data_IF_964606638145
#
_entry.id   IF_964606638145
#
_cell.length_a   1.000
_cell.length_b   1.000
_cell.length_c   1.000
_cell.angle_alpha   90.00
_cell.angle_beta   90.00
_cell.angle_gamma   90.00
#
_symmetry.space_group_name_H-M   'P 1'
#
loop_
_entity.id
_entity.type
_entity.pdbx_description
1 polymer ?
#
# COMPACT_ATOMS: atom_id res chain seq x y z
N UNK A 1 3.23 -11.27 30.54
CA UNK A 1 3.59 -11.91 29.54
C UNK A 1 3.65 -10.28 28.44
N UNK A 2 5.19 -9.55 27.59
CA UNK A 2 4.89 -8.49 27.35
C UNK A 2 4.26 -8.40 26.13
N UNK A 3 3.27 -7.58 25.65
CA UNK A 3 2.11 -7.89 24.57
C UNK A 3 2.71 -6.63 23.69
N UNK A 4 4.07 -6.55 23.59
CA UNK A 4 4.26 -5.08 23.57
C UNK A 4 4.18 -5.31 21.89
N UNK A 5 3.27 -4.26 21.53
CA UNK A 5 2.94 -3.51 20.12
C UNK A 5 4.05 -2.46 20.37
N UNK A 6 5.36 -2.58 20.14
CA UNK A 6 6.58 -2.10 20.44
C UNK A 6 5.98 -0.63 19.37
N UNK A 7 6.55 0.68 19.98
CA UNK A 7 5.84 1.91 19.24
C UNK A 7 6.04 1.92 18.08
N UNK A 8 5.58 2.02 16.84
CA UNK A 8 5.38 2.52 15.61
C UNK A 8 6.35 3.73 15.20
N UNK A 9 6.13 4.66 16.23
CA UNK A 9 7.28 5.65 16.06
C UNK A 9 9.04 5.16 15.94
N UNK A 10 9.17 4.32 16.39
CA UNK A 10 10.71 3.33 16.38
C UNK A 10 10.84 2.68 15.35
N UNK A 11 10.01 2.90 14.27
CA UNK A 11 10.32 1.80 12.91
C UNK A 11 10.28 2.94 11.78
N UNK A 12 10.56 3.90 11.99
CA UNK A 12 10.44 5.03 11.18
C UNK A 12 11.67 5.42 11.35
N UNK A 13 12.59 5.25 10.22
CA UNK A 13 14.09 6.00 10.11
C UNK A 13 13.52 6.59 8.14
N UNK A 14 14.48 7.88 8.61
CA UNK A 14 15.08 8.46 6.71
C UNK A 14 16.33 7.76 6.19
N UNK A 15 16.56 7.43 5.16
CA UNK A 15 17.83 7.63 4.51
C UNK A 15 17.72 8.26 2.72
N UNK A 16 19.21 8.54 2.40
CA UNK A 16 19.17 9.10 1.47
C UNK A 16 19.24 7.63 0.60
N UNK A 17 18.38 7.98 -0.45
CA UNK A 17 18.83 6.58 -1.51
C UNK A 17 18.55 6.96 -2.77
N UNK A 18 19.33 7.01 -3.99
CA UNK A 18 19.60 6.59 -5.24
C UNK A 18 18.35 6.22 -6.10
N UNK A 19 17.38 6.80 -6.38
CA UNK A 19 16.17 5.81 -7.07
C UNK A 19 16.56 6.01 -8.50
N UNK A 20 16.77 5.31 -9.47
CA UNK A 20 17.25 5.18 -10.47
C UNK A 20 15.81 4.60 -11.17
N UNK A 21 15.04 5.31 -11.86
CA UNK A 21 13.26 4.94 -12.54
C UNK A 21 13.79 5.12 -13.92
N UNK A 22 14.85 4.64 -14.69
CA UNK A 22 15.60 4.63 -16.21
C UNK A 22 14.05 3.35 -16.45
N UNK A 23 13.66 3.49 -17.86
CA UNK A 23 12.64 2.99 -18.63
C UNK A 23 12.87 1.29 -18.37
N UNK A 24 14.15 0.94 -18.66
CA UNK A 24 14.11 -0.38 -19.03
C UNK A 24 15.35 -1.35 -17.76
N UNK A 25 15.20 -0.89 -16.60
CA UNK A 25 15.93 -1.09 -15.47
C UNK A 25 14.36 -2.14 -15.16
N UNK A 26 15.34 -3.87 -14.75
CA UNK A 26 14.83 -4.88 -13.94
C UNK A 26 14.63 -4.43 -12.95
N UNK A 27 13.07 -5.14 -12.51
CA UNK A 27 12.51 -5.19 -11.14
C UNK A 27 11.35 -6.26 -11.00
N UNK A 28 11.54 -7.00 -9.75
CA UNK A 28 10.94 -7.97 -9.35
C UNK A 28 9.83 -7.44 -9.39
N UNK A 29 9.01 -6.14 -9.35
CA UNK A 29 7.62 -5.67 -9.32
C UNK A 29 7.46 -5.07 -11.24
N UNK A 30 8.16 -5.51 -12.04
CA UNK A 30 7.74 -4.42 -13.61
C UNK A 30 7.45 -5.70 -14.51
N UNK A 31 7.02 -5.85 -15.01
CA UNK A 31 6.79 -6.72 -16.30
C UNK A 31 5.52 -6.95 -16.80
N UNK A 32 5.05 -8.47 -17.84
CA UNK A 32 3.89 -8.98 -17.71
C UNK A 32 3.53 -9.29 -16.37
N UNK A 33 2.10 -9.65 -16.44
CA UNK A 33 1.32 -10.31 -15.38
C UNK A 33 2.46 -12.18 -15.38
N UNK A 34 2.63 -12.53 -13.83
CA UNK A 34 3.03 -13.41 -13.74
C UNK A 34 3.15 -14.09 -12.04
N UNK A 35 3.38 -15.22 -11.96
CA UNK A 35 2.87 -15.37 -10.94
C UNK A 35 4.41 -14.90 -9.45
N UNK A 36 5.68 -14.86 -10.41
CA UNK A 36 6.32 -14.26 -9.48
C UNK A 36 6.27 -12.91 -8.98
N UNK A 37 6.38 -12.13 -10.27
CA UNK A 37 5.83 -10.90 -10.13
C UNK A 37 4.63 -10.49 -9.62
N UNK A 38 3.45 -11.20 -8.92
CA UNK A 38 2.33 -11.46 -8.16
C UNK A 38 2.55 -11.94 -6.90
N UNK A 39 3.74 -12.82 -6.78
CA UNK A 39 3.68 -13.07 -5.29
C UNK A 39 4.94 -11.56 -4.70
N UNK A 40 5.48 -11.08 -5.73
CA UNK A 40 6.64 -9.56 -5.01
C UNK A 40 5.45 -8.65 -4.69
N UNK A 41 4.62 -8.64 -5.29
CA UNK A 41 3.00 -7.52 -4.82
C UNK A 41 2.70 -7.79 -3.61
N UNK A 42 2.43 -8.87 -3.61
CA UNK A 42 1.37 -10.11 -2.64
C UNK A 42 2.23 -9.56 -1.22
N UNK A 43 3.66 -9.72 -1.48
CA UNK A 43 4.30 -9.75 -0.50
C UNK A 43 4.28 -8.04 0.58
N UNK A 44 4.26 -7.30 -0.74
CA UNK A 44 4.24 -5.39 -0.28
C UNK A 44 3.40 -5.30 0.03
N UNK A 45 2.08 -5.70 -0.33
CA UNK A 45 0.59 -5.37 0.77
C UNK A 45 0.33 -6.24 1.87
N UNK A 46 1.14 -7.35 2.36
CA UNK A 46 1.16 -8.10 3.42
C UNK A 46 1.29 -7.05 4.80
N UNK A 47 0.95 -7.76 5.95
CA UNK A 47 0.67 -6.66 6.79
C UNK A 47 -0.69 -5.68 6.90
N UNK A 48 -1.21 -5.55 5.89
CA UNK A 48 -2.25 -4.62 6.01
C UNK A 48 -3.31 -4.32 7.10
N UNK A 49 -3.36 -5.38 7.76
CA UNK A 49 -4.48 -5.15 9.09
C UNK A 49 -3.35 -5.40 10.38
N UNK A 50 -2.90 -4.49 11.15
CA UNK A 50 -2.47 -3.68 12.05
C UNK A 50 -2.97 -4.25 13.37
N UNK A 51 -2.66 -4.48 14.72
CA UNK A 51 -2.95 -4.53 16.07
C UNK A 51 -2.14 -3.51 16.54
N UNK A 52 -2.97 -2.40 17.15
CA UNK A 52 -2.15 -1.41 18.18
C UNK A 52 -3.00 -1.34 19.58
N UNK A 53 -2.26 -0.65 20.53
CA UNK A 53 -2.26 -0.15 21.61
C UNK A 53 -3.37 0.37 21.59
N UNK A 54 -4.25 0.97 22.47
CA UNK A 54 -5.18 2.11 22.75
C UNK A 54 -4.13 3.31 23.05
N UNK A 55 -3.26 3.28 23.84
CA UNK A 55 -2.27 4.40 23.90
C UNK A 55 -1.40 4.70 22.21
N UNK A 56 -1.58 4.07 21.26
CA UNK A 56 -1.33 4.61 20.30
C UNK A 56 -2.06 5.36 19.61
N UNK A 57 -3.47 4.73 19.54
CA UNK A 57 -4.86 5.40 18.95
C UNK A 57 -4.70 6.81 19.83
N UNK A 58 -4.50 7.13 21.11
CA UNK A 58 -4.61 8.43 21.88
C UNK A 58 -3.43 9.06 21.36
N UNK A 59 -2.43 8.90 21.58
CA UNK A 59 -1.28 9.82 20.82
C UNK A 59 -1.82 10.51 19.52
N UNK A 60 -2.65 10.10 18.89
CA UNK A 60 -3.01 10.57 17.35
C UNK A 60 -4.04 10.96 17.11
N UNK A 61 -4.74 11.23 18.50
CA UNK A 61 -6.16 11.49 18.59
C UNK A 61 -7.27 10.66 17.91
N UNK A 62 -7.38 9.30 17.61
CA UNK A 62 -8.30 8.63 17.22
C UNK A 62 -8.96 7.29 17.77
N UNK A 63 -9.65 6.77 17.20
CA UNK A 63 -10.32 5.48 18.00
C UNK A 63 -10.64 4.67 16.45
N UNK A 64 -10.55 3.18 17.20
CA UNK A 64 -10.97 2.57 16.38
C UNK A 64 -11.45 1.04 16.72
N UNK A 65 -11.88 0.37 16.08
CA UNK A 65 -12.72 -1.08 16.32
C UNK A 65 -11.58 -2.15 17.47
N UNK A 66 -12.21 -2.27 18.74
CA UNK A 66 -11.55 -2.89 19.54
C UNK A 66 -11.46 -4.36 19.10
N UNK A 67 -10.53 -5.35 19.31
CA UNK A 67 -10.33 -6.77 19.10
C UNK A 67 -11.33 -7.40 19.87
N UNK A 68 -11.99 -8.62 19.53
CA UNK A 68 -12.78 -9.61 20.44
C UNK A 68 -12.13 -9.88 21.63
N UNK A 69 -10.59 -10.28 21.30
CA UNK A 69 -10.16 -11.25 22.62
C UNK A 69 -9.54 -10.66 23.08
N UNK A 70 -9.43 -8.61 23.42
CA UNK A 70 -9.03 -8.32 23.79
C UNK A 70 -7.36 -7.24 24.11
N UNK A 71 -7.11 -7.52 22.93
CA UNK A 71 -5.15 -7.61 22.35
C UNK A 71 -5.31 -6.38 21.84
N UNK A 72 -6.19 -5.60 21.59
CA UNK A 72 -5.94 -4.59 20.65
C UNK A 72 -7.05 -3.84 20.02
N UNK A 73 -6.48 -3.09 18.83
CA UNK A 73 -7.63 -2.08 18.50
C UNK A 73 -7.14 -2.46 16.81
N UNK A 74 -8.06 -2.52 15.57
CA UNK A 74 -7.50 -2.83 14.43
C UNK A 74 -7.34 -1.20 13.41
N UNK A 75 -6.01 -1.26 12.73
CA UNK A 75 -5.42 -0.64 12.29
C UNK A 75 -5.08 -0.98 10.57
N UNK A 76 -4.11 0.36 9.97
CA UNK A 76 -3.48 0.14 8.73
C UNK A 76 -2.95 0.62 8.82
N UNK A 77 -1.63 0.70 7.91
CA UNK A 77 -0.35 1.71 7.43
C UNK A 77 -1.26 2.31 6.25
N UNK A 78 -1.23 3.56 6.44
CA UNK A 78 -2.23 4.61 4.73
C UNK A 78 -0.77 4.28 3.23
N UNK A 79 0.34 4.05 3.92
CA UNK A 79 1.35 3.53 2.59
C UNK A 79 0.97 2.13 2.49
N UNK A 80 0.44 0.94 2.83
CA UNK A 80 0.21 -0.29 2.30
C UNK A 80 -1.40 -0.18 1.65
N UNK A 81 -1.99 1.48 2.03
CA UNK A 81 -3.31 1.31 1.17
C UNK A 81 -2.84 1.78 -0.08
N UNK A 82 -1.91 2.81 -0.25
CA UNK A 82 -1.47 3.34 -0.89
C UNK A 82 -1.00 2.32 -1.88
N UNK A 83 -0.31 1.05 -1.81
CA UNK A 83 0.01 0.14 -2.34
C UNK A 83 -0.73 -0.80 -2.79
N UNK A 84 -1.82 -0.95 -2.14
CA UNK A 84 -2.83 -1.90 -2.56
C UNK A 84 -3.79 -1.31 -3.45
N UNK A 85 -3.86 0.01 -3.62
CA UNK A 85 -4.58 1.00 -4.70
C UNK A 85 -3.17 1.02 -5.87
N UNK A 86 -2.53 0.85 -6.05
CA UNK A 86 -1.10 0.62 -7.15
C UNK A 86 -1.75 -0.63 -7.61
N UNK A 87 -1.58 -2.04 -6.64
CA UNK A 87 -2.02 -3.16 -7.29
C UNK A 87 -3.26 -3.44 -7.88
N UNK A 88 -4.26 -2.72 -6.98
CA UNK A 88 -5.55 -2.46 -8.06
C UNK A 88 -5.66 -2.03 -9.24
N UNK A 89 -4.73 -1.03 -9.69
CA UNK A 89 -4.62 0.06 -11.24
C UNK A 89 -4.19 -1.55 -11.48
N UNK A 90 -3.02 -2.05 -11.05
CA UNK A 90 -2.36 -2.94 -12.07
C UNK A 90 -2.83 -3.88 -12.54
N UNK A 91 -3.76 -4.29 -11.61
CA UNK A 91 -4.47 -5.57 -11.94
C UNK A 91 -6.01 -4.99 -13.48
N UNK A 92 -6.00 -3.72 -12.96
CA UNK A 92 -6.76 -3.28 -14.05
C UNK A 92 -6.46 -2.92 -15.45
N UNK A 93 -4.62 -3.25 -15.17
CA UNK A 93 -4.28 -2.79 -16.48
C UNK A 93 -4.45 -4.19 -17.53
N UNK A 94 -4.36 -5.08 -17.03
CA UNK A 94 -4.57 -6.52 -17.66
C UNK A 94 -5.71 -7.44 -17.21
N UNK A 95 -6.80 -7.06 -17.72
CA UNK A 95 -8.00 -7.49 -16.59
C UNK A 95 -8.07 -9.13 -17.63
N UNK A 96 -7.78 -9.26 -18.41
CA UNK A 96 -7.61 -10.66 -19.11
C UNK A 96 -7.26 -11.74 -18.13
N UNK A 97 -5.90 -11.14 -17.22
CA UNK A 97 -5.07 -11.86 -16.67
C UNK A 97 -5.66 -11.75 -15.19
N UNK A 98 -6.29 -10.51 -15.17
CA UNK A 98 -6.82 -10.73 -13.31
C UNK A 98 -8.71 -10.71 -13.98
N UNK A 99 -9.22 -11.72 -14.24
CA UNK A 99 -10.73 -11.43 -14.25
C UNK A 99 -11.04 -11.59 -13.28
N UNK A 100 -10.87 -11.96 -12.44
CA UNK A 100 -11.36 -12.56 -11.22
C UNK A 100 -11.49 -11.46 -10.21
N UNK A 101 -10.18 -11.01 -10.23
CA UNK A 101 -9.83 -9.68 -8.82
C UNK A 101 -10.81 -8.15 -9.72
N UNK A 102 -10.46 -8.98 -11.10
CA UNK A 102 -11.57 -7.17 -11.68
C UNK A 102 -13.08 -7.44 -11.07
N UNK A 103 -13.92 -8.55 -11.90
CA UNK A 103 -15.04 -8.56 -11.31
C UNK A 103 -15.46 -8.50 -10.08
N UNK A 104 -14.61 -8.34 -8.95
CA UNK A 104 -15.00 -8.54 -7.72
C UNK A 104 -15.41 -7.11 -7.44
N UNK A 105 -14.46 -5.80 -8.48
CA UNK A 105 -14.54 -4.36 -8.40
C UNK A 105 -15.90 -4.25 -8.85
N UNK A 106 -17.06 -3.49 -8.13
CA UNK A 106 -17.89 -2.72 -8.77
C UNK A 106 -17.52 -1.43 -9.65
N UNK A 107 -18.03 -1.92 -10.95
CA UNK A 107 -18.56 -1.17 -12.40
C UNK A 107 -19.72 -0.27 -12.42
N UNK A 108 -20.00 0.60 -12.44
CA UNK A 108 -21.10 1.64 -12.68
C UNK A 108 -21.23 1.33 -14.13
N UNK A 109 -23.02 0.92 -14.87
CA UNK A 109 -22.82 0.92 -16.29
C UNK A 109 -22.55 2.05 -17.12
N UNK A 110 -21.90 2.07 -18.27
CA UNK A 110 -21.52 2.92 -18.92
C UNK A 110 -19.83 3.58 -18.47
N UNK A 111 -19.63 3.49 -17.23
CA UNK A 111 -18.16 4.09 -17.06
C UNK A 111 -16.99 3.25 -17.53
N UNK A 112 -15.87 3.90 -17.93
CA UNK A 112 -14.40 2.91 -18.86
C UNK A 112 -13.90 1.76 -17.46
N UNK A 113 -13.91 2.35 -16.48
CA UNK A 113 -13.08 1.62 -15.56
C UNK A 113 -14.05 1.74 -14.20
N UNK A 114 -13.43 0.07 -12.98
CA UNK A 114 -14.35 0.53 -11.56
C UNK A 114 -13.82 1.56 -10.60
N UNK A 115 -15.23 2.02 -9.66
CA UNK A 115 -15.59 2.74 -9.65
C UNK A 115 -14.07 3.20 -8.21
N UNK A 116 -13.79 1.37 -7.76
CA UNK A 116 -12.57 1.64 -6.92
C UNK A 116 -11.15 1.98 -7.46
N UNK A 117 -11.20 2.07 -8.82
CA UNK A 117 -9.71 2.30 -9.62
C UNK A 117 -9.96 3.64 -9.53
N UNK A 118 -10.99 4.09 -9.78
CA UNK A 118 -11.21 5.69 -9.96
C UNK A 118 -10.41 6.12 -8.18
N UNK A 119 -11.25 5.55 -7.56
CA UNK A 119 -10.75 6.00 -6.24
C UNK A 119 -9.33 5.30 -5.78
N UNK A 120 -8.57 4.74 -6.13
CA UNK A 120 -7.34 4.23 -5.97
C UNK A 120 -6.30 5.55 -6.62
N UNK A 121 -7.02 5.81 -8.32
CA UNK A 121 -6.05 6.68 -8.50
C UNK A 121 -6.13 8.45 -7.80
N UNK A 122 -7.26 9.00 -7.19
CA UNK A 122 -7.32 9.73 -6.50
C UNK A 122 -6.76 9.84 -5.15
N UNK A 123 -6.61 8.74 -4.65
CA UNK A 123 -6.09 8.70 -3.59
C UNK A 123 -4.83 8.88 -3.78
N UNK A 124 -3.30 7.78 -4.88
CA UNK A 124 -2.73 7.98 -4.92
C UNK A 124 -2.05 9.62 -5.17
N UNK A 125 -2.86 10.15 -5.95
CA UNK A 125 -2.45 11.69 -6.65
C UNK A 125 -2.36 12.41 -5.24
N UNK A 126 -3.72 12.51 -4.39
CA UNK A 126 -3.48 12.97 -3.17
C UNK A 126 -2.79 13.11 -2.38
N UNK A 127 -1.87 11.62 -1.98
CA UNK A 127 -0.56 10.94 -1.22
C UNK A 127 0.48 11.88 -1.83
N UNK A 128 0.60 11.61 -3.58
CA UNK A 128 1.70 12.08 -4.06
C UNK A 128 1.86 13.82 -4.02
N UNK A 129 0.82 14.60 -3.72
CA UNK A 129 0.97 15.84 -3.61
C UNK A 129 0.74 16.50 -2.12
N UNK A 130 0.44 15.44 -0.95
CA UNK A 130 0.63 15.30 0.19
C UNK A 130 1.97 15.07 1.02
N UNK A 131 2.68 14.30 0.39
CA UNK A 131 4.28 13.78 0.30
C UNK A 131 5.17 14.18 -0.85
N UNK A 132 4.80 15.37 -1.14
CA UNK A 132 5.95 16.43 -2.36
C UNK A 132 7.08 16.17 -2.20
N UNK A 133 7.83 15.13 -3.42
CA UNK A 133 9.13 15.07 -3.43
C UNK A 133 9.45 16.08 -4.09
N UNK A 134 10.90 16.84 -3.29
CA UNK A 134 11.06 18.20 -3.60
C UNK A 134 12.50 17.81 -4.62
N UNK A 135 13.04 16.45 -4.59
CA UNK A 135 14.11 16.46 -5.05
C UNK A 135 13.82 16.47 -7.10
N UNK A 136 15.03 17.22 -7.03
CA UNK A 136 15.32 17.77 -9.34
C UNK A 136 15.51 16.53 -9.70
N UNK A 137 14.87 15.93 -10.54
CA UNK A 137 15.40 15.72 -11.90
C UNK A 137 15.87 16.62 -12.77
N UNK A 138 17.33 16.13 -13.50
CA UNK A 138 17.50 17.03 -14.51
C UNK A 138 17.77 16.62 -16.24
N UNK A 139 18.23 17.00 -16.80
CA UNK A 139 18.13 17.03 -18.48
C UNK A 139 19.88 16.85 -18.88
N UNK A 140 19.54 16.29 -19.95
CA UNK A 140 21.26 15.83 -20.86
C UNK A 140 20.92 15.84 -22.42
N UNK A 141 22.07 16.28 -22.88
CA UNK A 141 21.79 16.44 -24.55
C UNK A 141 22.47 15.20 -24.76
N UNK A 142 21.68 14.49 -25.70
CA UNK A 142 22.33 13.23 -26.60
C UNK A 142 22.08 13.50 -27.81
N UNK A 143 23.72 12.87 -28.47
CA UNK A 143 24.20 13.29 -29.68
C UNK A 143 23.21 12.81 -30.69
N UNK A 144 22.22 12.01 -30.35
CA UNK A 144 21.74 10.93 -31.51
C UNK A 144 20.17 11.56 -31.50
N UNK A 145 19.78 12.31 -31.04
CA UNK A 145 17.72 12.99 -30.76
C UNK A 145 17.89 14.49 -30.79
N UNK A 146 17.15 15.01 -31.15
CA UNK A 146 16.82 16.29 -30.95
C UNK A 146 16.66 17.06 -29.79
N UNK A 147 15.98 16.21 -28.82
CA UNK A 147 15.40 16.57 -27.75
C UNK A 147 16.15 15.73 -26.46
N UNK A 148 15.92 17.10 -25.46
CA UNK A 148 16.85 16.56 -24.40
C UNK A 148 16.62 15.40 -23.55
N UNK A 149 17.31 14.16 -23.35
CA UNK A 149 17.16 13.19 -22.53
C UNK A 149 16.91 13.44 -20.91
N UNK A 150 15.83 12.96 -20.57
CA UNK A 150 15.44 13.06 -18.84
C UNK A 150 16.28 12.29 -18.02
N UNK A 151 17.21 12.37 -16.97
CA UNK A 151 18.14 12.01 -16.03
C UNK A 151 17.23 11.73 -14.60
N UNK A 152 16.81 10.96 -14.54
CA UNK A 152 15.85 10.52 -13.36
C UNK A 152 17.01 9.82 -12.34
N UNK A 153 18.19 9.51 -12.81
CA UNK A 153 18.56 8.98 -11.09
C UNK A 153 19.38 10.01 -10.21
N UNK A 154 18.04 10.29 -9.41
CA UNK A 154 17.81 11.00 -8.35
C UNK A 154 17.85 10.96 -7.03
N UNK A 155 18.52 11.63 -6.09
CA UNK A 155 19.06 11.08 -4.43
C UNK A 155 17.29 11.79 -4.36
N UNK A 156 16.78 10.48 -3.48
CA UNK A 156 15.63 11.02 -2.68
C UNK A 156 15.79 10.65 -0.97
N UNK A 157 15.16 11.74 -0.27
CA UNK A 157 14.82 11.33 1.13
C UNK A 157 13.78 9.73 1.31
N UNK A 158 14.34 8.98 1.37
CA UNK A 158 13.09 7.78 1.55
C UNK A 158 12.76 6.99 3.39
N UNK A 159 11.57 6.78 3.17
CA UNK A 159 12.36 5.58 4.66
C UNK A 159 12.11 4.50 4.46
N UNK A 160 13.18 4.14 5.75
CA UNK A 160 13.89 2.67 5.91
C UNK A 160 12.54 1.29 5.82
N UNK A 161 12.32 0.90 4.19
CA UNK A 161 10.99 0.31 4.05
C UNK A 161 11.57 -0.65 4.90
N UNK A 162 12.64 -1.51 4.96
CA UNK A 162 12.71 -2.86 5.97
C UNK A 162 12.01 -3.06 7.52
N UNK A 163 12.89 -1.69 7.78
CA UNK A 163 12.30 -1.69 9.22
C UNK A 163 11.07 -1.09 9.13
N UNK A 164 10.00 -0.43 8.89
CA UNK A 164 8.71 0.08 8.89
C UNK A 164 8.01 -1.51 8.45
N UNK A 165 8.17 -2.30 7.64
CA UNK A 165 7.72 -3.37 6.83
C UNK A 165 8.03 -4.53 7.78
N UNK A 166 8.77 -5.04 8.26
CA UNK A 166 9.27 -5.48 9.61
C UNK A 166 8.25 -5.13 10.44
N UNK A 167 8.18 -4.07 11.40
CA UNK A 167 7.23 -4.19 11.97
C UNK A 167 6.10 -4.17 11.87
N UNK A 168 5.27 -3.62 10.63
CA UNK A 168 4.05 -4.17 10.30
C UNK A 168 3.88 -5.60 10.11
N UNK A 169 4.77 -6.26 9.84
CA UNK A 169 4.65 -7.59 10.24
C UNK A 169 4.66 -8.60 11.82
N UNK A 170 5.32 -7.86 12.24
CA UNK A 170 5.11 -7.95 13.51
C UNK A 170 3.71 -7.98 14.35
N UNK A 171 3.57 -6.89 13.93
CA UNK A 171 2.55 -6.68 14.57
C UNK A 171 0.76 -6.88 14.08
N UNK A 172 0.82 -7.36 12.73
CA UNK A 172 -0.69 -7.84 11.67
C UNK A 172 -0.78 -8.82 11.72
N UNK A 173 -2.17 -8.94 11.77
CA UNK A 173 -2.72 -10.11 12.42
C UNK A 173 -3.69 -10.54 10.81
N UNK A 174 -3.78 -12.10 10.64
CA UNK A 174 -4.95 -12.37 9.35
C UNK A 174 -6.22 -11.98 9.97
N UNK A 175 -7.13 -11.46 8.87
CA UNK A 175 -8.44 -10.92 9.57
C UNK A 175 -9.07 -12.31 9.32
N UNK A 176 -9.49 -12.97 10.56
CA UNK A 176 -10.50 -14.29 10.74
C UNK A 176 -11.61 -13.61 11.27
N UNK A 177 -12.57 -14.73 11.40
CA UNK A 177 -14.00 -14.62 11.36
C UNK A 177 -14.48 -14.17 12.85
N UNK A 178 -13.46 -14.02 14.00
CA UNK A 178 -13.84 -13.93 15.19
C UNK A 178 -13.17 -12.83 15.67
N UNK A 179 -12.41 -12.11 15.50
CA UNK A 179 -11.66 -10.92 15.96
C UNK A 179 -12.19 -9.32 15.88
N UNK A 180 -13.86 -9.63 14.64
CA UNK A 180 -14.05 -8.70 14.28
C UNK A 180 -15.48 -8.90 14.14
N UNK A 181 -16.44 -8.26 15.49
CA UNK A 181 -17.81 -8.46 15.76
C UNK A 181 -18.46 -6.96 15.42
N UNK A 182 -19.26 -6.49 14.63
CA UNK A 182 -19.81 -5.91 14.03
C UNK A 182 -21.54 -5.76 15.26
N UNK A 183 -21.57 -4.77 15.74
CA UNK A 183 -22.40 -4.82 16.27
C UNK A 183 -23.98 -4.61 16.31
N UNK A 184 -24.55 -4.75 14.94
CA UNK A 184 -25.69 -5.11 14.17
C UNK A 184 -25.86 -6.36 13.63
N UNK A 185 -24.69 -6.88 13.21
CA UNK A 185 -24.73 -8.02 11.86
C UNK A 185 -23.26 -8.99 12.15
N UNK A 186 -23.04 -8.98 13.60
CA UNK A 186 -22.34 -10.19 14.43
C UNK A 186 -21.08 -10.43 13.75
N UNK A 187 -20.77 -11.20 13.82
CA UNK A 187 -18.96 -11.66 13.72
C UNK A 187 -18.67 -11.64 12.00
N UNK A 188 -17.67 -10.48 11.66
CA UNK A 188 -17.05 -10.59 9.69
C UNK A 188 -16.24 -11.74 9.61
N UNK A 189 -16.77 -12.52 8.50
CA UNK A 189 -16.97 -12.03 7.50
C UNK A 189 -19.07 -12.37 7.23
N UNK A 190 -19.36 -13.53 7.96
CA UNK A 190 -20.50 -14.31 8.14
C UNK A 190 -22.22 -12.94 7.97
N UNK A 191 -21.57 -13.22 6.42
CA UNK A 191 -22.70 -12.27 5.48
C UNK A 191 -22.89 -11.03 4.83
N UNK A 192 -21.71 -10.96 4.62
CA UNK A 192 -21.33 -9.06 4.39
C UNK A 192 -20.37 -9.77 3.21
N UNK A 193 -20.08 -8.54 2.25
CA UNK A 193 -19.90 -8.67 0.59
C UNK A 193 -18.22 -8.14 1.73
N UNK A 194 -17.12 -8.76 0.66
CA UNK A 194 -15.74 -9.04 1.07
C UNK A 194 -15.45 -7.35 0.26
#
# INVERSE_FOLDING_TARGET
MNTGTGDPANSIRWRKQLIDSTVYKESPYSGNPSPEIDHAWNQLTSGFNLRVSREILDRINRTSIPLTDGSGYIAGWDTTHQLHCLLSIRHALAPEYYAEEISSMHKPEGEVYPTHISHCVELLRKHIMCKADQSLFTYAWSPDQHAPLTNFAVEHSCVDWDLMYDWSLRNSFPLHDDLLVHPTFGPWPNGGPV
#
